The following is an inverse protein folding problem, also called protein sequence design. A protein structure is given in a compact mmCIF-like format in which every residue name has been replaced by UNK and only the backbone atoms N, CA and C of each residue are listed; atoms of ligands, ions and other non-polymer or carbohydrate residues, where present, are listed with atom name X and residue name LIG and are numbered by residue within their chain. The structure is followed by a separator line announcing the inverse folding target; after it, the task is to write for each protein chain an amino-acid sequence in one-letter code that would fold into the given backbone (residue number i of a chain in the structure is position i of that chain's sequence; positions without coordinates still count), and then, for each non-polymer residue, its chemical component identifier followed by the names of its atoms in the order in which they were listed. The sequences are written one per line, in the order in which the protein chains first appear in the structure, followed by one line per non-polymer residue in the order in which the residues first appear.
data_IF_142985112632
#
_entry.id   IF_142985112632
#
_cell.length_a   1.000
_cell.length_b   1.000
_cell.length_c   1.000
_cell.angle_alpha   90.00
_cell.angle_beta   90.00
_cell.angle_gamma   90.00
#
_symmetry.space_group_name_H-M   'P 1'
#
loop_
_entity.id
_entity.type
_entity.pdbx_description
1 polymer ?
#
# COMPACT_ATOMS: atom_id res chain seq x y z
N UNK A 1 23.92 -7.88 3.65
CA UNK A 1 23.47 -6.61 2.74
C UNK A 1 23.01 -7.00 1.84
N UNK A 2 23.67 -8.16 0.57
CA UNK A 2 23.05 -8.95 -0.89
C UNK A 2 21.81 -9.53 -0.28
N UNK A 3 21.44 -10.60 0.87
CA UNK A 3 20.94 -11.09 0.98
C UNK A 3 19.53 -11.10 1.20
N UNK A 4 19.49 -9.62 1.94
CA UNK A 4 17.78 -9.02 1.94
C UNK A 4 17.51 -8.39 0.71
N UNK A 5 18.21 -7.68 0.44
CA UNK A 5 17.98 -7.66 -1.26
C UNK A 5 17.60 -8.35 -2.19
N UNK A 6 18.14 -9.37 -2.12
CA UNK A 6 17.56 -10.95 -3.02
C UNK A 6 16.24 -11.02 -2.58
N UNK A 7 15.94 -11.42 -1.59
CA UNK A 7 15.15 -11.65 -0.81
C UNK A 7 13.81 -10.67 -1.10
N UNK A 8 13.62 -9.29 -0.91
CA UNK A 8 12.89 -8.03 -1.20
C UNK A 8 12.47 -8.32 -2.82
N UNK A 9 13.79 -8.33 -3.69
CA UNK A 9 13.65 -7.90 -5.41
C UNK A 9 12.57 -9.04 -5.90
N UNK A 10 12.70 -11.10 -4.84
CA UNK A 10 11.91 -12.04 -5.44
C UNK A 10 10.10 -11.74 -5.00
N UNK A 11 10.59 -10.80 -3.60
CA UNK A 11 8.99 -10.58 -3.14
C UNK A 11 8.16 -9.65 -4.29
N UNK A 12 8.88 -8.75 -4.87
CA UNK A 12 8.82 -7.53 -5.56
C UNK A 12 8.50 -8.27 -7.00
N UNK A 13 9.37 -8.93 -7.32
CA UNK A 13 8.92 -9.65 -8.89
C UNK A 13 7.44 -10.70 -8.54
N UNK A 14 7.28 -11.16 -7.35
CA UNK A 14 6.35 -12.19 -7.48
C UNK A 14 5.11 -10.97 -7.49
N UNK A 15 5.28 -10.37 -6.39
CA UNK A 15 4.08 -9.08 -6.40
C UNK A 15 3.76 -8.59 -7.98
N UNK A 16 4.61 -8.21 -8.59
CA UNK A 16 4.13 -7.26 -9.75
C UNK A 16 4.12 -8.43 -10.81
N UNK A 17 4.25 -9.84 -10.16
CA UNK A 17 3.68 -10.64 -11.48
C UNK A 17 2.24 -11.30 -11.24
N UNK A 18 1.64 -10.72 -9.68
CA UNK A 18 0.19 -11.16 -9.32
C UNK A 18 -0.79 -9.82 -9.67
N UNK A 19 -1.33 -10.46 -10.22
CA UNK A 19 -2.58 -9.48 -10.53
C UNK A 19 -3.37 -8.48 -9.74
N UNK A 20 -3.07 -8.76 -8.35
CA UNK A 20 -3.56 -8.00 -7.12
C UNK A 20 -2.67 -6.63 -6.73
N UNK A 21 -1.64 -6.26 -7.51
CA UNK A 21 -0.86 -5.46 -7.34
C UNK A 21 -1.79 -3.97 -8.60
N UNK A 22 -1.91 -4.87 -9.56
CA UNK A 22 -2.57 -4.23 -10.99
C UNK A 22 -3.60 -4.28 -10.15
N UNK A 23 -4.74 -4.63 -9.46
CA UNK A 23 -5.87 -4.59 -9.25
C UNK A 23 -6.32 -3.68 -7.94
N UNK A 24 -4.96 -3.59 -7.33
CA UNK A 24 -4.88 -2.62 -6.02
C UNK A 24 -4.84 -0.61 -6.84
N UNK A 25 -3.54 -1.40 -7.94
CA UNK A 25 -3.12 0.65 -8.18
C UNK A 25 -4.36 0.92 -9.18
N UNK A 26 -5.06 -0.03 -9.88
CA UNK A 26 -5.97 -0.02 -10.80
C UNK A 26 -6.93 0.74 -9.70
N UNK A 27 -7.61 0.44 -8.73
CA UNK A 27 -8.26 0.72 -7.68
C UNK A 27 -8.10 2.37 -6.65
N UNK A 28 -6.90 2.42 -6.95
CA UNK A 28 -6.26 3.96 -6.35
C UNK A 28 -6.61 4.36 -7.27
N UNK A 29 -5.95 4.08 -8.76
CA UNK A 29 -6.18 5.15 -9.71
C UNK A 29 -7.39 5.81 -10.32
N UNK A 30 -8.21 4.53 -9.95
CA UNK A 30 -10.03 5.03 -10.77
C UNK A 30 -10.38 6.24 -9.20
N UNK A 31 -10.08 5.49 -7.44
CA UNK A 31 -10.51 6.24 -6.98
C UNK A 31 -10.15 7.59 -6.45
N UNK A 32 -8.87 7.35 -7.18
CA UNK A 32 -8.25 9.09 -7.03
C UNK A 32 -8.60 9.68 -7.71
N UNK A 33 -8.53 9.62 -9.32
CA UNK A 33 -9.00 10.39 -10.02
C UNK A 33 -10.59 10.53 -10.17
N UNK A 34 -11.06 10.01 -9.36
CA UNK A 34 -12.87 10.07 -9.48
C UNK A 34 -12.96 11.02 -8.08
N UNK A 35 -12.26 10.99 -7.24
CA UNK A 35 -12.32 11.83 -5.82
C UNK A 35 -11.69 13.41 -6.48
N UNK A 36 -10.18 13.13 -7.09
CA UNK A 36 -9.91 14.26 -7.54
C UNK A 36 -11.01 15.56 -8.92
N UNK A 37 -11.69 14.83 -9.16
CA UNK A 37 -12.82 15.38 -10.35
C UNK A 37 -14.13 15.25 -9.80
N UNK A 38 -14.60 14.78 -8.82
CA UNK A 38 -16.13 14.66 -8.45
C UNK A 38 -15.74 14.97 -6.55
N UNK A 39 -14.64 15.62 -6.29
CA UNK A 39 -14.66 15.41 -4.81
C UNK A 39 -15.32 16.94 -4.11
N UNK A 40 -15.68 17.25 -5.42
CA UNK A 40 -16.58 18.89 -5.05
C UNK A 40 -17.98 18.88 -5.51
N UNK A 41 -18.05 17.93 -5.81
CA UNK A 41 -19.85 17.56 -6.48
C UNK A 41 -21.28 17.68 -5.04
N UNK A 42 -20.45 17.59 -3.71
CA UNK A 42 -20.96 17.41 -2.93
C UNK A 42 -21.58 19.55 -2.71
N UNK A 43 -20.37 19.79 -3.18
CA UNK A 43 -20.49 21.48 -2.91
C UNK A 43 -21.56 22.16 -4.13
N UNK A 44 -21.85 21.49 -4.99
CA UNK A 44 -22.01 22.16 -6.31
C UNK A 44 -21.24 22.01 -7.49
N UNK A 45 -20.14 21.93 -7.25
CA UNK A 45 -19.17 22.36 -8.07
C UNK A 45 -18.77 21.02 -9.25
N UNK A 46 -18.55 20.46 -10.20
CA UNK A 46 -17.67 19.36 -10.68
C UNK A 46 -16.54 20.08 -11.39
N UNK A 47 -15.17 18.75 -11.18
CA UNK A 47 -14.22 19.51 -11.39
C UNK A 47 -13.05 19.77 -10.84
N UNK A 48 -11.84 20.13 -10.58
CA UNK A 48 -11.23 20.28 -9.92
C UNK A 48 -11.59 21.61 -8.90
N UNK A 49 -10.77 21.87 -7.55
CA UNK A 49 -11.38 22.89 -6.79
C UNK A 49 -9.79 23.68 -6.68
N UNK A 50 -9.44 22.85 -6.32
CA UNK A 50 -8.27 23.32 -5.67
C UNK A 50 -6.73 22.04 -5.07
N UNK A 51 -5.44 21.96 -5.20
CA UNK A 51 -4.66 21.35 -4.49
C UNK A 51 -4.74 20.92 -3.07
N UNK A 52 -5.24 21.72 -1.99
CA UNK A 52 -4.88 21.53 -1.11
C UNK A 52 -6.43 20.84 -0.41
N UNK A 53 -7.55 20.83 -1.19
CA UNK A 53 -9.25 20.47 -1.00
C UNK A 53 -8.70 19.14 -1.42
N UNK A 54 -8.47 18.49 -2.89
CA UNK A 54 -8.03 17.30 -3.43
C UNK A 54 -6.97 17.01 -2.78
N UNK A 55 -6.21 16.75 -2.29
CA UNK A 55 -5.22 16.20 -1.06
C UNK A 55 -5.99 15.66 -0.06
N UNK A 56 -6.89 16.76 0.70
CA UNK A 56 -7.38 16.42 2.11
C UNK A 56 -8.74 15.22 1.68
N UNK A 57 -9.13 15.30 0.64
CA UNK A 57 -10.11 14.38 0.64
C UNK A 57 -9.65 12.91 -0.24
N UNK A 58 -8.08 12.68 -0.59
CA UNK A 58 -7.38 11.68 -0.87
C UNK A 58 -7.02 11.07 0.00
N UNK A 59 -6.60 11.86 1.26
CA UNK A 59 -6.12 11.75 2.98
C UNK A 59 -6.93 10.68 3.90
N UNK A 60 -8.27 11.49 3.09
CA UNK A 60 -9.30 10.83 3.81
C UNK A 60 -9.63 9.14 3.52
N UNK A 61 -9.39 9.10 2.12
CA UNK A 61 -9.25 7.67 1.26
C UNK A 61 -8.28 6.55 1.75
N UNK A 62 -6.99 7.47 1.82
CA UNK A 62 -6.03 6.71 2.03
C UNK A 62 -5.95 6.46 3.66
N UNK A 63 -6.38 7.09 4.49
CA UNK A 63 -6.50 6.62 5.75
C UNK A 63 -7.37 5.48 5.96
N UNK A 64 -8.29 5.15 5.12
CA UNK A 64 -9.53 4.20 5.18
C UNK A 64 -8.28 2.91 4.54
N UNK A 65 -8.20 3.33 3.54
CA UNK A 65 -7.81 1.70 2.30
C UNK A 65 -6.20 1.65 2.55
N UNK A 66 -5.45 2.72 2.66
CA UNK A 66 -4.09 1.94 3.06
C UNK A 66 -3.63 1.33 3.89
N UNK A 67 -4.24 1.34 5.35
CA UNK A 67 -4.86 0.21 6.41
C UNK A 67 -5.04 -0.99 5.63
N UNK A 68 -6.17 -0.89 5.04
CA UNK A 68 -6.98 -2.50 4.90
C UNK A 68 -5.75 -3.14 3.58
N UNK A 69 -5.33 -2.53 2.61
CA UNK A 69 -4.30 -3.24 1.66
C UNK A 69 -3.26 -3.36 2.27
N UNK A 70 -2.50 -2.67 2.96
CA UNK A 70 -1.38 -3.52 3.48
C UNK A 70 -1.80 -4.40 4.62
N UNK A 71 -2.20 -4.65 5.70
CA UNK A 71 -3.04 -5.62 6.01
C UNK A 71 -3.09 -6.88 5.48
N UNK A 72 -3.99 -6.66 4.30
CA UNK A 72 -4.35 -8.12 2.98
C UNK A 72 -3.29 -8.19 2.23
N UNK A 73 -2.06 -7.38 2.30
CA UNK A 73 -0.84 -7.79 1.10
C UNK A 73 -0.28 -8.46 1.98
N UNK A 74 -0.28 -8.57 3.77
CA UNK A 74 0.88 -9.35 4.16
C UNK A 74 0.51 -10.32 5.59
N UNK A 75 -0.86 -10.14 6.00
CA UNK A 75 -1.26 -11.18 6.62
C UNK A 75 -1.31 -12.85 6.84
N UNK A 76 -0.36 -13.27 5.36
CA UNK A 76 -0.35 -14.40 5.20
C UNK A 76 1.43 -14.74 5.31
N UNK A 77 1.86 -13.51 5.28
CA UNK A 77 3.46 -13.75 4.81
C UNK A 77 4.63 -14.57 5.40
N UNK A 78 3.89 -15.22 6.84
CA UNK A 78 4.50 -16.09 7.39
C UNK A 78 3.91 -17.08 7.85
N UNK A 79 2.38 -17.15 8.62
CA UNK A 79 1.36 -18.02 7.96
C UNK A 79 1.33 -18.77 7.05
N UNK A 80 1.44 -18.34 5.94
CA UNK A 80 1.14 -18.52 4.44
C UNK A 80 2.07 -19.92 4.54
N UNK A 81 3.62 -19.43 4.46
CA UNK A 81 4.86 -20.30 4.60
C UNK A 81 4.72 -21.37 5.62
N UNK A 82 4.59 -21.36 6.54
CA UNK A 82 3.98 -22.54 7.49
C UNK A 82 3.05 -23.27 6.96
N UNK A 83 1.92 -23.05 6.71
CA UNK A 83 0.93 -23.76 6.34
C UNK A 83 1.27 -24.57 4.72
N UNK A 84 2.46 -23.51 4.35
CA UNK A 84 2.56 -24.35 2.84
C UNK A 84 3.73 -25.20 2.93
N UNK A 85 4.37 -25.65 4.21
CA UNK A 85 5.38 -26.23 4.32
C UNK A 85 6.72 -25.46 4.32
N UNK A 86 6.56 -24.21 3.40
CA UNK A 86 7.95 -23.72 2.27
C UNK A 86 8.57 -23.38 4.20
N UNK A 87 7.95 -22.55 4.58
CA UNK A 87 8.92 -22.21 5.89
C UNK A 87 10.45 -23.19 6.64
N UNK A 88 10.09 -24.12 6.30
CA UNK A 88 11.22 -24.97 6.88
C UNK A 88 12.01 -24.88 5.62
N UNK A 89 11.81 -25.35 4.72
CA UNK A 89 13.22 -25.23 3.60
C UNK A 89 13.40 -23.88 3.36
N UNK A 90 12.99 -22.88 3.62
CA UNK A 90 13.58 -21.25 3.74
C UNK A 90 14.65 -21.36 4.98
N UNK A 91 14.36 -21.67 6.22
CA UNK A 91 15.33 -22.20 7.72
C UNK A 91 16.60 -23.13 6.97
N UNK A 92 16.46 -23.84 5.82
CA UNK A 92 17.49 -24.78 5.70
C UNK A 92 18.96 -23.75 4.60
N UNK A 93 18.21 -22.77 4.50
CA UNK A 93 19.27 -21.64 3.65
C UNK A 93 20.39 -21.02 5.06
N UNK A 94 21.32 -20.88 4.82
CA UNK A 94 22.26 -20.20 5.55
C UNK A 94 22.34 -18.30 6.11
N UNK A 95 20.44 -18.33 5.93
CA UNK A 95 20.14 -17.56 6.17
C UNK A 95 19.48 -16.66 7.73
N UNK A 96 20.04 -15.73 8.22
CA UNK A 96 19.22 -14.97 9.51
C UNK A 96 17.28 -15.28 9.39
N UNK A 97 16.80 -15.56 10.45
CA UNK A 97 15.37 -15.61 10.49
C UNK A 97 14.93 -13.66 10.23
N UNK A 98 15.70 -12.98 11.20
CA UNK A 98 15.94 -11.28 10.98
C UNK A 98 16.02 -11.23 9.37
N UNK A 99 17.18 -11.47 8.24
CA UNK A 99 17.00 -11.52 7.27
C UNK A 99 15.97 -12.18 6.16
N UNK A 100 15.31 -12.69 6.45
CA UNK A 100 13.96 -13.40 5.57
C UNK A 100 12.92 -12.27 6.40
N UNK A 101 12.76 -11.75 7.49
CA UNK A 101 11.68 -11.51 7.41
C UNK A 101 12.18 -9.34 7.41
N UNK A 102 12.80 -9.08 7.41
CA UNK A 102 13.28 -7.87 6.47
C UNK A 102 13.31 -7.89 4.76
N UNK A 103 13.60 -8.93 4.17
CA UNK A 103 13.68 -8.96 2.83
C UNK A 103 12.30 -8.94 2.31
N UNK A 104 11.61 -9.94 3.54
CA UNK A 104 9.96 -9.81 3.10
C UNK A 104 9.36 -8.39 3.40
N UNK A 105 9.33 -7.66 4.02
CA UNK A 105 8.99 -6.57 4.62
C UNK A 105 9.32 -5.62 3.70
N UNK A 106 10.46 -5.23 3.44
CA UNK A 106 10.78 -4.29 2.37
C UNK A 106 10.43 -4.56 1.25
N UNK A 107 10.36 -6.15 0.96
CA UNK A 107 9.22 -6.63 -0.94
C UNK A 107 8.31 -5.82 -0.74
N UNK A 108 7.45 -6.28 0.22
CA UNK A 108 5.85 -6.06 0.69
C UNK A 108 5.64 -4.30 0.43
N UNK A 109 6.82 -3.76 0.94
CA UNK A 109 6.44 -2.27 1.14
C UNK A 109 6.86 -1.72 -0.18
N UNK A 110 7.84 -2.12 -0.93
CA UNK A 110 8.24 -1.36 -2.22
C UNK A 110 6.61 -1.92 -2.76
N UNK A 111 6.17 -2.93 -2.73
CA UNK A 111 5.09 -3.12 -3.52
C UNK A 111 3.98 -2.06 -3.49
N UNK A 112 4.03 -2.14 -1.90
CA UNK A 112 2.65 -0.92 -1.49
C UNK A 112 3.06 0.54 -1.90
N UNK A 113 4.72 1.07 -2.34
CA UNK A 113 5.20 1.88 -2.63
C UNK A 113 4.95 2.17 -3.71
N UNK A 114 4.82 1.46 -4.80
CA UNK A 114 4.56 1.30 -5.92
C UNK A 114 3.17 1.44 -6.46
N UNK A 115 2.47 0.44 -5.47
CA UNK A 115 0.43 0.82 -6.09
C UNK A 115 0.34 2.17 -5.46
N UNK A 116 0.92 3.01 -4.33
CA UNK A 116 0.40 4.20 -4.48
C UNK A 116 0.90 5.31 -5.42
N UNK A 117 2.36 5.10 -5.65
CA UNK A 117 2.88 5.76 -6.91
C UNK A 117 2.44 5.82 -8.14
N UNK A 118 1.81 4.81 -8.54
CA UNK A 118 0.99 4.44 -10.00
C UNK A 118 -0.65 5.24 -9.75
N UNK A 119 -1.29 4.63 -8.54
CA UNK A 119 -2.74 5.32 -7.97
C UNK A 119 -2.85 6.62 -8.07
N UNK A 120 -2.07 7.29 -6.79
CA UNK A 120 -2.03 8.79 -6.71
C UNK A 120 -0.96 9.26 -7.73
N UNK A 121 -0.25 9.16 -8.22
CA UNK A 121 0.39 9.34 -9.27
C UNK A 121 -0.47 9.84 -10.44
N UNK A 122 -1.05 8.74 -11.29
CA UNK A 122 -2.10 9.02 -12.22
C UNK A 122 -2.84 9.92 -11.58
N UNK A 123 -3.55 10.58 -10.36
CA UNK A 123 -4.48 11.69 -10.15
C UNK A 123 -3.83 13.05 -10.38
N UNK A 124 -2.22 13.06 -9.91
CA UNK A 124 -1.58 14.04 -9.95
C UNK A 124 -1.10 14.36 -11.19
N UNK A 125 -1.09 13.48 -12.18
CA UNK A 125 -0.65 13.72 -13.73
C UNK A 125 -2.42 14.10 -14.53
N UNK A 126 -3.72 13.77 -14.17
CA UNK A 126 -4.37 14.06 -14.49
C UNK A 126 -4.95 15.38 -14.30
N UNK A 127 -4.56 16.04 -13.07
CA UNK A 127 -4.79 17.54 -12.63
C UNK A 127 -4.15 17.80 -13.30
N UNK A 128 -2.87 17.96 -13.72
CA UNK A 128 -1.55 18.59 -14.44
C UNK A 128 -1.48 18.87 -16.29
N UNK A 129 -2.30 17.63 -16.48
CA UNK A 129 -2.72 17.37 -17.87
C UNK A 129 -4.45 18.36 -18.13
N UNK A 130 -4.89 18.35 -17.50
CA UNK A 130 -6.29 18.68 -17.63
C UNK A 130 -6.86 19.77 -16.61
N UNK A 131 -6.01 20.41 -16.20
CA UNK A 131 -6.67 21.81 -15.32
C UNK A 131 -5.46 22.88 -15.73
N UNK A 132 -5.87 23.61 -16.66
CA UNK A 132 -5.01 24.82 -16.50
C UNK A 132 -4.41 26.15 -15.72
N UNK A 133 -3.29 26.31 -15.74
CA UNK A 133 -2.80 27.42 -15.15
C UNK A 133 -2.29 26.74 -13.06
N UNK A 134 -2.28 25.14 -12.97
CA UNK A 134 -1.75 24.92 -11.77
C UNK A 134 -0.11 24.69 -11.69
N UNK A 135 0.05 25.15 -10.84
CA UNK A 135 1.14 25.76 -10.65
C UNK A 135 2.08 24.08 -10.48
N UNK A 136 2.75 23.60 -11.21
CA UNK A 136 3.35 22.44 -11.25
C UNK A 136 4.18 21.76 -10.58
N UNK A 137 5.31 23.06 -9.76
CA UNK A 137 5.67 23.21 -8.22
C UNK A 137 4.92 22.29 -7.42
N UNK A 138 4.42 23.38 -6.87
CA UNK A 138 3.50 23.19 -5.91
C UNK A 138 2.35 21.95 -5.91
N UNK A 139 1.97 21.48 -6.87
CA UNK A 139 1.67 20.04 -7.20
C UNK A 139 2.31 18.62 -6.73
N UNK A 140 3.93 18.90 -7.46
CA UNK A 140 4.36 18.17 -7.31
C UNK A 140 5.00 17.74 -5.83
N UNK A 141 5.19 18.81 -5.16
CA UNK A 141 5.56 19.21 -4.13
C UNK A 141 4.64 18.62 -2.82
N UNK A 142 3.16 18.94 -3.01
CA UNK A 142 1.92 18.45 -2.14
C UNK A 142 1.76 17.10 -2.75
N UNK A 143 1.42 16.31 -3.95
CA UNK A 143 1.37 15.20 -3.91
C UNK A 143 2.44 14.39 -3.36
N UNK A 144 4.14 14.58 -3.79
CA UNK A 144 4.70 14.03 -2.99
C UNK A 144 5.15 13.32 -1.67
N UNK A 145 4.43 14.84 -0.70
CA UNK A 145 4.62 14.50 0.63
C UNK A 145 3.25 13.62 0.73
N UNK A 146 2.28 13.70 0.43
CA UNK A 146 1.09 13.09 0.25
C UNK A 146 1.45 11.88 -0.04
N UNK A 147 2.31 11.62 -0.94
CA UNK A 147 2.24 9.89 -1.49
C UNK A 147 3.68 8.87 -0.62
N UNK A 148 4.25 10.19 0.02
CA UNK A 148 5.48 9.47 1.02
C UNK A 148 4.46 9.30 2.38
N UNK A 149 3.60 9.82 2.68
CA UNK A 149 3.23 9.84 4.18
C UNK A 149 1.62 8.96 3.86
N UNK A 150 1.22 8.52 3.41
CA UNK A 150 0.44 7.48 2.80
C UNK A 150 1.28 5.97 2.60
N UNK A 151 2.49 6.46 1.86
CA UNK A 151 3.53 4.73 2.14
C UNK A 151 4.00 4.62 3.64
N UNK A 152 4.23 5.96 4.32
CA UNK A 152 4.77 5.33 5.54
C UNK A 152 3.57 4.68 6.64
N UNK A 153 2.08 5.42 6.55
CA UNK A 153 1.00 4.71 6.96
C UNK A 153 1.07 3.24 6.46
N UNK A 154 1.41 2.91 5.38
CA UNK A 154 0.80 1.93 5.17
C UNK A 154 2.31 1.16 5.58
N UNK A 155 3.20 1.11 5.90
CA UNK A 155 4.13 0.59 6.20
C UNK A 155 4.25 0.47 7.59
N UNK A 156 3.60 1.05 8.35
CA UNK A 156 2.57 0.77 10.31
C UNK A 156 1.74 -0.36 9.61
N UNK A 157 0.90 -0.48 8.96
CA UNK A 157 0.16 -1.57 8.92
C UNK A 157 0.63 -2.62 8.45
N UNK A 158 1.48 -2.60 7.49
CA UNK A 158 2.36 -3.68 6.80
C UNK A 158 2.82 -4.51 8.63
N UNK A 159 3.72 -3.10 9.29
CA UNK A 159 4.29 -4.19 10.37
C UNK A 159 3.00 -4.89 10.99
N UNK A 160 2.02 -4.54 11.76
CA UNK A 160 1.41 -5.27 12.16
C UNK A 160 0.62 -6.06 11.63
N UNK A 161 0.64 -6.43 10.23
CA UNK A 161 0.20 -7.73 9.59
C UNK A 161 1.37 -8.86 10.18
N UNK A 162 2.48 -8.37 10.09
CA UNK A 162 3.65 -9.12 10.33
C UNK A 162 3.57 -9.99 11.42
N UNK A 163 3.67 -9.33 12.28
CA UNK A 163 2.99 -9.37 14.10
C UNK A 163 2.10 -10.44 14.37
N UNK A 164 0.72 -9.99 13.12
CA UNK A 164 -0.09 -10.91 13.48
C UNK A 164 -0.16 -12.19 12.74
N UNK A 165 0.75 -12.12 11.65
CA UNK A 165 1.13 -13.39 10.89
C UNK A 165 1.66 -14.48 11.57
N UNK A 166 2.97 -13.97 12.25
CA UNK A 166 3.86 -14.64 13.64
C UNK A 166 3.48 -14.91 14.62
N UNK A 167 1.95 -14.87 14.98
CA UNK A 167 1.76 -15.07 16.23
C UNK A 167 0.47 -16.23 16.01
N UNK A 168 -0.07 -16.40 14.83
CA UNK A 168 -1.28 -17.47 14.48
C UNK A 168 -0.82 -18.64 13.92
N UNK A 169 -1.17 -19.37 13.71
CA UNK A 169 -0.95 -20.99 13.08
C UNK A 169 -1.87 -21.21 11.71
N UNK A 170 -2.56 -20.42 11.61
CA UNK A 170 -3.75 -20.45 10.04
C UNK A 170 -4.01 -19.50 9.89
N UNK A 171 -3.63 -19.16 8.17
CA UNK A 171 -4.12 -18.21 7.13
C UNK A 171 -5.63 -17.65 7.87
N UNK A 172 -6.52 -18.34 7.82
CA UNK A 172 -8.37 -17.94 8.31
C UNK A 172 -8.24 -16.97 9.85
N UNK A 173 -7.18 -17.47 10.55
CA UNK A 173 -6.73 -16.64 11.84
C UNK A 173 -6.18 -15.37 11.87
N UNK A 174 -5.02 -15.54 10.53
CA UNK A 174 -4.74 -14.02 10.65
C UNK A 174 -5.26 -13.32 9.37
N UNK A 175 -5.85 -13.47 8.85
CA UNK A 175 -6.67 -12.45 8.28
C UNK A 175 -8.24 -11.94 8.73
N UNK A 176 -8.94 -12.73 9.68
CA UNK A 176 -9.61 -12.56 10.81
C UNK A 176 -9.54 -11.06 11.77
N UNK A 177 -7.91 -11.52 12.41
CA UNK A 177 -7.28 -10.79 12.83
C UNK A 177 -6.92 -9.16 12.33
N UNK A 178 -6.17 -9.02 10.80
CA UNK A 178 -6.32 -8.14 10.18
C UNK A 178 -7.23 -7.25 9.96
N UNK A 179 -8.73 -8.06 9.66
CA UNK A 179 -9.95 -7.12 9.71
C UNK A 179 -10.10 -6.45 11.09
N UNK A 180 -9.85 -7.51 12.07
CA UNK A 180 -10.42 -7.08 12.99
C UNK A 180 -8.87 -5.75 13.69
N UNK A 181 -8.20 -5.32 13.48
CA UNK A 181 -7.17 -4.35 13.58
C UNK A 181 -7.54 -3.08 12.52
N UNK A 182 -8.12 -3.78 11.18
CA UNK A 182 -8.31 -2.69 10.56
C UNK A 182 -9.93 -1.99 11.24
N UNK A 183 -10.75 -2.71 11.62
CA UNK A 183 -12.33 -2.30 12.45
C UNK A 183 -11.48 -1.32 13.36
N UNK A 184 -10.92 -1.83 14.28
CA UNK A 184 -10.34 -1.12 15.62
C UNK A 184 -9.35 0.09 15.27
N UNK A 185 -8.67 0.44 14.34
CA UNK A 185 -8.40 1.70 14.11
C UNK A 185 -8.98 2.78 13.48
N UNK A 186 -9.57 2.36 12.11
CA UNK A 186 -9.89 2.72 11.08
C UNK A 186 -11.65 3.48 10.95
N UNK A 187 -12.04 2.80 12.08
CA UNK A 187 -13.62 2.96 12.12
C UNK A 187 -13.98 2.98 13.68
#
# INVERSE_FOLDING_TARGET
MNQVWNIARKELSDGLRNRWLLAISLLFAVLAVGIAWLGAAASGQLGFTSIPATIASLASLATFLMPLIALLLAYDAIVGEDEGGTLMLLLTYPLGRGQILLGKFVGHGLILALAVLIGFGCAALAIALLVDGVELGLLLWAFGRFMISSTLLGWVFLAFAYVLSGKVNEKSSAAGLALGVWFLFVL
#
